data_IF_824952733099
#
_entry.id   IF_824952733099
#
_cell.length_a   1.000
_cell.length_b   1.000
_cell.length_c   1.000
_cell.angle_alpha   90.00
_cell.angle_beta   90.00
_cell.angle_gamma   90.00
#
_symmetry.space_group_name_H-M   'P 1'
#
loop_
_entity.id
_entity.type
_entity.pdbx_description
1 polymer ?
#
# COMPACT_ATOMS: atom_id res chain seq x y z
N UNK A 1 -21.58 38.96 0.28
CA UNK A 1 -21.35 37.86 1.04
C UNK A 1 -19.73 37.91 0.89
N UNK A 2 -18.99 37.55 1.63
CA UNK A 2 -17.42 37.27 1.37
C UNK A 2 -17.37 35.84 2.11
N UNK A 3 -16.69 34.69 1.28
CA UNK A 3 -16.75 33.75 1.70
C UNK A 3 -15.23 33.00 1.08
N UNK A 4 -15.01 31.98 1.36
CA UNK A 4 -13.88 31.24 0.49
C UNK A 4 -14.56 30.32 -0.42
N UNK A 5 -13.64 30.03 -1.38
CA UNK A 5 -14.85 28.94 -2.36
C UNK A 5 -13.52 28.31 -2.85
N UNK A 6 -13.79 26.97 -2.76
CA UNK A 6 -12.90 25.98 -2.88
C UNK A 6 -13.03 24.99 -3.73
N UNK A 7 -12.42 25.19 -4.66
CA UNK A 7 -12.84 24.21 -6.54
C UNK A 7 -12.02 23.07 -6.54
N UNK A 8 -12.60 21.89 -6.74
CA UNK A 8 -11.75 20.61 -7.16
C UNK A 8 -10.03 21.09 -8.07
N UNK A 9 -9.12 20.44 -7.41
CA UNK A 9 -8.03 20.59 -7.57
C UNK A 9 -7.33 21.72 -7.88
N UNK A 10 -7.92 22.72 -7.20
CA UNK A 10 -7.07 24.31 -7.07
C UNK A 10 -6.88 24.62 -5.61
N UNK A 11 -6.27 25.88 -5.69
CA UNK A 11 -6.13 26.61 -3.94
C UNK A 11 -7.61 26.94 -3.82
N UNK A 12 -7.51 27.15 -2.57
CA UNK A 12 -8.97 28.28 -1.90
C UNK A 12 -8.65 29.71 -2.22
N UNK A 13 -9.88 29.94 -2.98
CA UNK A 13 -9.64 31.93 -2.78
C UNK A 13 -10.84 32.80 -2.41
N UNK A 14 -10.43 33.53 -2.02
CA UNK A 14 -11.03 34.31 -1.33
C UNK A 14 -12.41 35.20 -2.47
N UNK A 15 -13.74 35.06 -2.60
CA UNK A 15 -14.60 35.26 -3.28
C UNK A 15 -15.81 36.56 -2.48
N UNK A 16 -16.22 37.24 -3.15
CA UNK A 16 -17.66 38.00 -2.84
C UNK A 16 -18.43 37.46 -3.98
N UNK A 17 -19.50 37.22 -3.07
CA UNK A 17 -21.14 36.50 -3.78
C UNK A 17 -22.54 37.28 -2.97
N UNK A 18 -23.31 37.12 -3.84
CA UNK A 18 -24.61 37.98 -3.38
C UNK A 18 -25.28 37.18 -2.48
N UNK A 19 -26.00 37.94 -1.45
CA UNK A 19 -26.74 36.67 -0.06
C UNK A 19 -27.79 36.64 -0.33
N UNK A 20 -27.82 35.46 -0.64
CA UNK A 20 -29.22 34.62 -0.46
C UNK A 20 -29.05 33.51 -1.52
N UNK A 21 -30.09 32.40 -1.29
CA UNK A 21 -29.88 31.21 -1.35
C UNK A 21 -29.62 30.98 -3.14
N UNK A 22 -29.96 31.31 -4.00
CA UNK A 22 -29.27 31.71 -5.66
C UNK A 22 -28.04 31.87 -5.47
N UNK A 23 -27.59 33.01 -5.09
CA UNK A 23 -26.33 32.60 -5.52
C UNK A 23 -25.36 31.55 -4.59
N UNK A 24 -25.83 30.82 -3.58
CA UNK A 24 -25.08 30.12 -3.22
C UNK A 24 -25.24 28.89 -4.36
N UNK A 25 -26.57 28.30 -4.61
CA UNK A 25 -27.17 27.43 -5.30
C UNK A 25 -26.12 27.49 -6.74
N UNK A 26 -25.62 28.57 -7.35
CA UNK A 26 -24.71 29.04 -8.25
C UNK A 26 -23.52 28.69 -8.08
N UNK A 27 -23.10 28.68 -7.08
CA UNK A 27 -21.35 28.89 -6.55
C UNK A 27 -21.19 27.33 -6.69
N UNK A 28 -22.04 26.66 -5.83
CA UNK A 28 -21.92 25.21 -5.76
C UNK A 28 -22.65 23.95 -6.93
N UNK A 29 -23.43 24.65 -8.01
CA UNK A 29 -23.70 24.44 -9.03
C UNK A 29 -25.24 23.43 -8.50
N UNK A 30 -25.98 23.63 -7.98
CA UNK A 30 -27.16 23.22 -7.51
C UNK A 30 -27.59 23.14 -6.17
N UNK A 31 -28.60 22.33 -5.45
CA UNK A 31 -29.33 22.58 -4.62
C UNK A 31 -28.15 22.43 -3.41
N UNK A 32 -28.06 22.99 -2.28
CA UNK A 32 -27.24 23.52 -1.29
C UNK A 32 -27.21 22.44 -0.31
N UNK A 33 -26.27 22.05 0.49
CA UNK A 33 -26.28 21.20 1.97
C UNK A 33 -25.47 21.74 2.49
N UNK A 34 -25.81 22.39 3.79
CA UNK A 34 -24.35 23.00 4.76
C UNK A 34 -24.35 22.23 5.87
N UNK A 35 -23.03 21.45 6.13
CA UNK A 35 -22.38 20.76 7.18
C UNK A 35 -21.73 21.91 8.26
N UNK A 36 -21.61 21.54 9.26
CA UNK A 36 -20.69 22.23 10.43
C UNK A 36 -20.04 21.02 11.15
N UNK A 37 -18.40 20.74 10.09
CA UNK A 37 -17.76 19.83 10.79
C UNK A 37 -16.79 20.48 12.21
N UNK A 38 -16.95 21.64 12.07
CA UNK A 38 -15.76 22.44 12.89
C UNK A 38 -16.39 23.61 14.03
N UNK A 39 -15.50 23.34 14.70
CA UNK A 39 -16.37 24.49 16.64
C UNK A 39 -16.36 25.92 15.81
N UNK A 40 -15.22 25.93 15.24
CA UNK A 40 -15.90 27.47 14.80
C UNK A 40 -17.54 28.11 14.28
N UNK A 41 -17.54 29.18 14.26
CA UNK A 41 -18.80 29.81 13.99
C UNK A 41 -18.99 29.86 12.16
N UNK A 42 -18.76 28.56 11.52
CA UNK A 42 -18.45 28.47 10.17
C UNK A 42 -19.38 26.99 9.60
N UNK A 43 -20.27 27.39 8.42
CA UNK A 43 -20.67 26.53 7.60
C UNK A 43 -19.68 25.77 6.58
N UNK A 44 -19.67 24.55 5.88
CA UNK A 44 -19.23 24.19 4.99
C UNK A 44 -20.82 23.81 3.94
N UNK A 45 -20.64 24.65 2.72
CA UNK A 45 -21.84 24.63 2.02
C UNK A 45 -21.68 24.26 0.38
N UNK A 46 -21.85 22.92 0.22
CA UNK A 46 -21.62 22.39 -0.83
C UNK A 46 -23.01 21.56 -1.63
N UNK A 47 -23.19 21.22 -2.89
CA UNK A 47 -23.59 20.88 -3.85
C UNK A 47 -24.74 19.23 -2.47
N UNK A 48 -25.71 19.17 -2.72
CA UNK A 48 -26.11 17.94 -1.85
C UNK A 48 -26.46 16.70 -3.15
N UNK A 49 -26.00 16.94 -4.08
CA UNK A 49 -26.23 15.81 -5.25
C UNK A 49 -24.87 15.41 -5.56
N UNK A 50 -23.62 16.54 -5.26
CA UNK A 50 -22.37 16.36 -6.38
C UNK A 50 -21.66 14.72 -6.61
N UNK A 51 -22.09 14.02 -5.53
CA UNK A 51 -21.58 13.05 -5.66
C UNK A 51 -22.40 12.06 -6.83
N UNK A 52 -23.58 11.89 -6.57
CA UNK A 52 -24.75 11.42 -7.39
C UNK A 52 -24.56 11.84 -8.70
N UNK A 53 -24.23 13.46 -9.02
CA UNK A 53 -23.84 13.93 -10.46
C UNK A 53 -22.86 13.66 -10.87
N UNK A 54 -21.91 12.67 -10.13
CA UNK A 54 -20.22 12.32 -10.56
C UNK A 54 -19.42 13.65 -10.87
N UNK A 55 -19.75 14.87 -9.76
CA UNK A 55 -18.89 15.79 -9.67
C UNK A 55 -17.49 15.36 -9.22
N UNK A 56 -16.59 15.98 -9.80
CA UNK A 56 -15.16 15.85 -9.41
C UNK A 56 -14.82 16.11 -7.81
N UNK A 57 -14.23 15.24 -7.18
CA UNK A 57 -13.72 14.99 -5.79
C UNK A 57 -13.40 16.27 -5.55
N UNK A 58 -13.16 16.85 -4.38
CA UNK A 58 -12.56 17.75 -3.94
C UNK A 58 -11.81 18.10 -2.79
N UNK A 59 -12.73 18.04 -1.48
CA UNK A 59 -11.68 17.62 0.16
C UNK A 59 -12.22 16.67 0.53
N UNK A 60 -11.36 15.74 1.61
CA UNK A 60 -11.86 15.25 2.64
C UNK A 60 -12.54 15.88 3.71
N UNK A 61 -13.40 15.55 4.27
CA UNK A 61 -13.99 15.62 5.81
C UNK A 61 -13.40 14.94 6.76
N UNK A 62 -12.68 15.24 7.79
CA UNK A 62 -12.19 13.82 8.53
C UNK A 62 -12.38 14.49 10.06
N UNK A 63 -12.56 13.27 10.97
CA UNK A 63 -12.66 13.80 12.40
C UNK A 63 -11.57 14.06 13.23
N UNK A 64 -11.28 14.16 14.70
CA UNK A 64 -10.35 14.64 15.43
C UNK A 64 -9.38 13.74 14.75
N UNK A 65 -9.64 12.46 14.59
CA UNK A 65 -8.40 11.20 15.05
C UNK A 65 -7.76 11.16 13.33
N UNK A 66 -8.34 11.64 12.20
CA UNK A 66 -7.74 12.15 10.58
C UNK A 66 -8.44 10.94 9.90
N UNK A 67 -10.10 10.31 10.53
CA UNK A 67 -10.37 9.57 9.89
C UNK A 67 -11.08 10.19 8.80
N UNK A 68 -11.15 9.53 7.75
CA UNK A 68 -12.11 10.33 6.38
C UNK A 68 -13.48 9.42 6.54
N UNK A 69 -14.24 10.68 7.41
CA UNK A 69 -16.01 10.06 7.50
C UNK A 69 -16.72 10.99 6.12
N UNK A 70 -16.20 11.84 5.53
CA UNK A 70 -16.77 12.16 3.74
C UNK A 70 -16.04 12.90 3.09
N UNK A 71 -16.49 12.95 1.80
CA UNK A 71 -15.67 13.46 0.61
C UNK A 71 -16.80 14.06 0.00
N UNK A 72 -16.12 15.74 0.24
CA UNK A 72 -17.10 16.76 -1.03
C UNK A 72 -16.53 16.53 -2.09
N UNK A 73 -17.97 16.55 -3.23
CA UNK A 73 -17.91 16.59 -4.70
C UNK A 73 -18.34 18.06 -5.50
N UNK A 74 -17.28 18.43 -6.37
CA UNK A 74 -17.83 19.56 -6.41
C UNK A 74 -17.26 21.14 -5.75
N UNK A 75 -17.72 22.42 -6.43
CA UNK A 75 -17.59 23.30 -5.53
C UNK A 75 -18.21 23.32 -4.06
N UNK A 76 -17.12 23.58 -3.05
CA UNK A 76 -17.85 24.14 -1.76
C UNK A 76 -17.24 25.57 -1.12
N UNK A 77 -17.93 26.40 -0.76
CA UNK A 77 -17.98 27.25 0.24
C UNK A 77 -17.72 27.06 1.72
N UNK A 78 -17.08 28.01 2.41
CA UNK A 78 -16.62 28.01 3.93
C UNK A 78 -17.47 29.62 3.99
N UNK A 79 -18.30 29.63 4.70
CA UNK A 79 -18.94 30.86 5.34
C UNK A 79 -19.07 30.92 6.79
N UNK A 80 -19.34 32.39 7.13
CA UNK A 80 -19.43 32.49 8.29
C UNK A 80 -21.45 32.56 9.36
N UNK A 81 -21.40 31.93 10.00
CA UNK A 81 -22.54 32.09 10.63
C UNK A 81 -22.57 33.46 11.42
N UNK A 82 -24.09 33.77 10.82
CA UNK A 82 -24.68 35.32 11.83
C UNK A 82 -26.26 34.51 12.33
N UNK A 83 -26.73 35.89 13.06
CA UNK A 83 -28.10 35.61 13.77
C UNK A 83 -29.00 34.90 12.80
N UNK A 84 -29.29 33.90 12.58
CA UNK A 84 -30.47 32.96 11.63
C UNK A 84 -29.99 32.91 10.48
N UNK A 85 -28.85 33.30 9.59
CA UNK A 85 -28.40 33.57 8.53
C UNK A 85 -27.11 33.25 8.08
N UNK A 86 -26.32 32.89 6.90
CA UNK A 86 -24.83 32.63 6.55
C UNK A 86 -24.70 34.28 6.65
N UNK A 87 -23.37 34.63 7.12
CA UNK A 87 -22.74 35.30 7.29
C UNK A 87 -20.86 35.97 6.11
N UNK A 88 -21.01 36.70 6.16
CA UNK A 88 -19.34 37.28 5.89
C UNK A 88 -18.70 35.94 6.70
N UNK A 89 -17.42 35.31 6.11
CA UNK A 89 -16.29 34.73 6.60
C UNK A 89 -15.51 35.71 7.54
N UNK A 90 -14.93 35.71 8.79
CA UNK A 90 -14.06 36.68 9.56
C UNK A 90 -12.75 36.50 8.50
N UNK A 91 -11.75 37.59 8.69
CA UNK A 91 -10.55 37.85 7.85
C UNK A 91 -9.80 36.46 8.65
N UNK A 92 -9.55 36.27 9.94
CA UNK A 92 -9.29 35.25 10.70
C UNK A 92 -9.28 33.48 10.56
N UNK A 93 -11.06 33.38 10.08
CA UNK A 93 -11.26 32.45 10.05
C UNK A 93 -11.19 31.95 8.23
N UNK A 94 -10.93 32.87 7.21
CA UNK A 94 -10.76 32.95 5.70
C UNK A 94 -8.85 32.86 5.83
N UNK A 95 -8.02 33.37 6.99
CA UNK A 95 -6.75 32.80 6.65
C UNK A 95 -6.81 30.97 7.19
N UNK A 96 -7.04 30.82 8.00
CA UNK A 96 -7.37 29.62 8.58
C UNK A 96 -7.82 28.48 7.78
N UNK A 97 -8.91 28.42 7.24
CA UNK A 97 -9.38 27.57 6.27
C UNK A 97 -8.49 27.73 4.81
N UNK A 98 -8.16 28.80 4.50
CA UNK A 98 -7.46 28.85 2.98
C UNK A 98 -5.90 27.90 3.25
N UNK A 99 -5.72 28.26 4.78
CA UNK A 99 -4.13 27.05 4.56
C UNK A 99 -4.76 25.76 4.97
N UNK A 100 -6.01 25.70 5.93
CA UNK A 100 -6.27 24.18 5.93
C UNK A 100 -7.05 23.23 4.31
N UNK A 101 -7.61 24.32 3.63
CA UNK A 101 -7.67 23.56 2.45
C UNK A 101 -6.64 23.72 1.05
N UNK A 102 -5.59 24.34 1.55
CA UNK A 102 -4.43 24.75 0.36
C UNK A 102 -4.42 23.68 -0.60
N UNK A 103 -3.84 23.18 0.01
CA UNK A 103 -3.49 21.69 -1.12
C UNK A 103 -4.76 21.14 -1.80
N UNK A 104 -4.59 21.34 -3.09
CA UNK A 104 -5.63 20.41 -3.45
C UNK A 104 -5.68 18.46 -3.37
N UNK A 105 -6.60 18.07 -3.40
CA UNK A 105 -6.46 16.23 -2.70
C UNK A 105 -7.18 15.08 -3.97
N UNK A 106 -6.52 14.07 -3.99
CA UNK A 106 -6.48 12.82 -5.02
C UNK A 106 -7.03 12.47 -4.08
N UNK A 107 -7.61 10.88 -4.23
CA UNK A 107 -8.34 9.60 -3.75
C UNK A 107 -7.71 8.50 -3.69
N UNK A 108 -7.26 8.05 -3.25
CA UNK A 108 -6.74 6.56 -3.48
C UNK A 108 -7.64 5.63 -2.62
N UNK A 109 -8.05 4.62 -3.24
CA UNK A 109 -8.52 3.39 -2.53
C UNK A 109 -7.20 2.30 -1.95
N UNK A 110 -7.27 1.84 -1.04
CA UNK A 110 -6.22 1.22 -0.66
C UNK A 110 -7.00 0.02 0.38
N UNK A 111 -6.75 -1.20 0.33
CA UNK A 111 -7.39 -2.33 1.13
C UNK A 111 -8.55 -1.97 1.79
N UNK A 112 -9.96 -1.18 1.01
CA UNK A 112 -11.05 -0.57 1.28
C UNK A 112 -11.10 0.73 1.77
N UNK A 113 -10.03 1.14 2.49
CA UNK A 113 -9.84 2.59 3.18
C UNK A 113 -10.10 3.20 1.95
N UNK A 114 -10.43 4.51 2.34
CA UNK A 114 -10.60 5.88 1.46
C UNK A 114 -9.13 6.83 1.66
N UNK A 115 -8.07 7.17 0.99
CA UNK A 115 -6.96 7.90 1.71
C UNK A 115 -6.79 8.96 0.47
N UNK A 116 -6.93 10.64 1.32
CA UNK A 116 -6.83 11.70 0.88
C UNK A 116 -5.77 11.90 0.95
N UNK A 117 -5.43 12.01 -0.61
CA UNK A 117 -3.22 12.41 -0.89
C UNK A 117 -3.57 14.18 -1.11
N UNK A 118 -3.03 14.61 -0.65
CA UNK A 118 -2.52 15.77 -0.79
C UNK A 118 -1.77 16.12 -2.12
N UNK A 119 -1.82 17.20 -3.16
CA UNK A 119 -1.17 17.37 -4.62
C UNK A 119 -0.41 18.43 -3.82
N UNK A 120 1.19 18.40 -4.31
CA UNK A 120 1.94 20.03 -3.86
C UNK A 120 1.67 20.54 -4.67
N UNK A 121 1.74 21.82 -4.08
CA UNK A 121 1.76 23.21 -5.29
C UNK A 121 3.09 23.20 -6.03
N UNK A 122 2.18 24.31 -7.68
CA UNK A 122 3.58 24.00 -8.53
C UNK A 122 4.78 24.59 -7.91
N UNK A 123 4.65 25.60 -6.60
CA UNK A 123 6.43 26.07 -6.37
C UNK A 123 6.83 24.90 -5.50
N UNK A 124 5.94 23.93 -4.93
CA UNK A 124 6.54 22.89 -3.97
C UNK A 124 7.46 21.71 -4.68
N UNK A 125 7.28 21.71 -6.22
CA UNK A 125 8.14 20.67 -7.20
C UNK A 125 9.43 20.72 -6.87
N UNK A 126 10.41 21.13 -6.25
CA UNK A 126 11.61 20.41 -5.71
C UNK A 126 11.46 19.41 -4.98
N UNK A 127 10.77 18.43 -4.32
CA UNK A 127 10.78 16.95 -3.78
C UNK A 127 10.43 15.76 -4.70
N UNK A 128 11.03 15.00 -4.56
CA UNK A 128 10.98 13.87 -5.48
C UNK A 128 9.72 13.11 -5.09
N UNK A 129 8.63 13.54 -5.67
CA UNK A 129 7.43 12.73 -5.75
C UNK A 129 7.43 11.88 -6.59
N UNK A 130 7.07 10.43 -7.01
CA UNK A 130 6.60 9.57 -7.77
C UNK A 130 5.14 10.08 -8.57
N UNK A 131 5.61 9.91 -9.46
CA UNK A 131 3.70 9.95 -10.39
C UNK A 131 3.25 8.96 -10.55
N UNK A 132 2.17 8.69 -10.46
CA UNK A 132 1.44 7.18 -10.27
C UNK A 132 0.44 7.52 -11.23
N UNK A 133 0.04 6.65 -12.27
CA UNK A 133 -1.03 6.92 -12.69
C UNK A 133 -2.43 5.92 -11.94
N UNK A 134 -3.00 6.55 -11.28
CA UNK A 134 -4.43 5.87 -10.94
C UNK A 134 -5.54 5.68 -11.75
N UNK A 135 -5.87 4.04 -12.23
CA UNK A 135 -7.20 3.97 -12.66
C UNK A 135 -8.09 3.61 -11.83
N UNK A 136 -8.93 4.70 -12.07
CA UNK A 136 -10.66 4.45 -11.07
C UNK A 136 -11.89 4.42 -11.95
N UNK A 137 -11.48 3.58 -12.88
CA UNK A 137 -13.23 3.08 -14.08
C UNK A 137 -13.23 4.20 -14.36
N UNK A 138 -12.92 5.19 -14.67
CA UNK A 138 -13.42 6.29 -15.84
C UNK A 138 -12.92 6.92 -16.62
N UNK A 139 -11.54 7.29 -15.93
CA UNK A 139 -10.05 8.36 -16.22
C UNK A 139 -8.90 8.01 -15.61
N UNK A 140 -7.83 7.99 -16.11
CA UNK A 140 -6.30 7.75 -15.65
C UNK A 140 -6.28 9.18 -14.70
N UNK A 141 -6.21 9.00 -13.30
CA UNK A 141 -5.48 10.51 -12.93
C UNK A 141 -3.94 10.47 -12.48
N UNK A 142 -3.29 11.38 -13.01
CA UNK A 142 -1.99 11.36 -12.18
C UNK A 142 -1.96 11.66 -10.63
N UNK A 143 -1.35 10.91 -9.79
CA UNK A 143 -1.80 11.04 -8.55
C UNK A 143 0.09 10.99 -7.97
N UNK A 144 0.21 12.03 -7.61
CA UNK A 144 1.76 11.70 -6.25
C UNK A 144 1.57 11.44 -5.01
N UNK A 145 2.26 10.41 -5.09
CA UNK A 145 2.01 9.44 -4.06
C UNK A 145 3.65 9.95 -3.33
N UNK A 146 3.53 9.72 -1.72
CA UNK A 146 5.15 9.37 -1.60
C UNK A 146 5.22 7.93 -1.68
N UNK A 147 6.54 7.27 -1.12
CA UNK A 147 7.15 6.70 -1.00
C UNK A 147 6.37 5.26 -0.51
N UNK A 148 5.79 4.96 0.66
CA UNK A 148 5.13 4.42 1.81
C UNK A 148 3.59 4.25 1.25
N UNK A 149 3.00 5.48 0.44
CA UNK A 149 1.89 5.35 -0.13
C UNK A 149 1.66 4.81 -1.45
N UNK A 150 2.88 4.88 -2.54
CA UNK A 150 3.25 4.57 -3.50
C UNK A 150 3.50 2.76 -2.92
N UNK A 151 4.18 2.06 -2.64
CA UNK A 151 4.44 1.07 -1.95
C UNK A 151 2.81 0.23 -1.24
N UNK A 152 2.31 0.87 -0.35
CA UNK A 152 0.87 0.58 -0.11
C UNK A 152 0.09 0.39 -1.12
N UNK A 153 -0.19 1.04 -2.10
CA UNK A 153 -1.04 1.33 -3.49
C UNK A 153 -0.92 -0.06 -4.67
N UNK A 154 0.59 -0.03 -4.59
CA UNK A 154 0.95 -1.17 -5.53
C UNK A 154 0.55 -2.90 -4.66
N UNK A 155 1.21 -2.65 -3.31
CA UNK A 155 0.70 -3.65 -2.70
C UNK A 155 -0.61 -4.16 -2.34
N UNK A 156 -1.90 -3.19 -2.41
CA UNK A 156 -2.99 -3.62 -2.14
C UNK A 156 -3.00 -4.33 -4.04
N UNK A 157 -2.69 -2.85 -5.20
CA UNK A 157 -3.32 -3.91 -6.13
C UNK A 157 -3.19 -5.19 -6.44
N UNK A 158 -1.56 -5.53 -5.74
CA UNK A 158 -1.25 -7.19 -6.11
C UNK A 158 -2.45 -8.06 -5.08
N UNK A 159 -2.54 -7.51 -3.98
CA UNK A 159 -3.62 -8.55 -3.27
C UNK A 159 -4.77 -8.28 -4.14
N UNK A 160 -5.59 -7.19 -4.13
CA UNK A 160 -6.37 -7.84 -5.14
C UNK A 160 -6.63 -8.38 -6.00
N UNK A 161 -5.95 -8.70 -7.02
CA UNK A 161 -5.64 -9.04 -7.92
C UNK A 161 -5.71 -10.62 -7.63
N UNK A 162 -5.08 -11.21 -6.66
CA UNK A 162 -5.18 -12.48 -5.94
C UNK A 162 -6.12 -12.71 -4.87
N UNK A 163 -6.91 -11.84 -4.67
CA UNK A 163 -8.35 -11.92 -3.89
C UNK A 163 -8.36 -13.38 -3.79
N UNK A 164 -8.87 -13.84 -4.27
CA UNK A 164 -9.68 -15.31 -3.95
C UNK A 164 -8.48 -16.18 -3.22
N UNK A 165 -7.09 -16.48 -3.50
CA UNK A 165 -6.49 -16.99 -2.51
C UNK A 165 -6.61 -16.26 -1.24
N UNK A 166 -6.56 -14.76 -1.39
CA UNK A 166 -6.34 -14.39 0.10
C UNK A 166 -7.72 -14.43 0.94
N UNK A 167 -8.88 -14.78 0.06
CA UNK A 167 -10.22 -14.63 1.08
C UNK A 167 -10.34 -16.41 1.91
N UNK A 168 -9.54 -17.18 0.68
CA UNK A 168 -9.76 -18.32 1.41
C UNK A 168 -8.76 -18.49 2.48
N UNK A 169 -7.70 -17.90 2.92
CA UNK A 169 -7.07 -17.80 3.57
C UNK A 169 -7.08 -16.78 4.90
N UNK A 170 -8.11 -16.33 5.01
CA UNK A 170 -8.56 -15.50 6.41
C UNK A 170 -10.12 -15.49 5.90
N UNK A 171 -10.98 -16.16 6.81
CA UNK A 171 -12.07 -16.42 7.16
C UNK A 171 -12.78 -15.66 7.42
N UNK A 172 -12.42 -14.50 8.30
CA UNK A 172 -12.79 -13.22 8.26
C UNK A 172 -11.97 -11.81 7.45
N UNK A 173 -12.31 -12.26 5.99
CA UNK A 173 -11.59 -11.10 4.87
C UNK A 173 -12.18 -9.92 5.30
N UNK A 174 -13.23 -9.45 5.52
CA UNK A 174 -13.83 -7.73 5.71
C UNK A 174 -12.41 -7.36 7.09
N UNK A 175 -12.63 -7.74 7.99
CA UNK A 175 -11.76 -7.35 9.40
C UNK A 175 -10.07 -7.24 9.03
N UNK A 176 -9.78 -8.70 8.03
CA UNK A 176 -8.73 -8.59 7.78
C UNK A 176 -8.20 -7.49 6.35
N UNK A 177 -9.24 -7.19 5.45
CA UNK A 177 -9.36 -5.93 4.61
C UNK A 177 -8.65 -4.69 5.46
N UNK A 178 -9.32 -4.59 7.27
CA UNK A 178 -9.09 -3.19 7.32
C UNK A 178 -8.22 -3.39 8.56
N UNK A 179 -7.07 -4.38 8.75
CA UNK A 179 -5.65 -4.76 9.45
C UNK A 179 -4.78 -4.52 8.50
N UNK A 180 -5.01 -5.20 7.01
CA UNK A 180 -4.09 -5.12 6.27
C UNK A 180 -4.19 -3.40 5.19
N UNK A 181 -5.01 -2.76 5.54
CA UNK A 181 -5.07 -1.38 5.08
C UNK A 181 -3.76 -0.83 6.09
N UNK A 182 -4.36 -0.58 7.28
CA UNK A 182 -3.52 -0.34 8.71
C UNK A 182 -2.07 -0.68 8.29
N UNK A 183 -2.01 -1.76 8.64
CA UNK A 183 -0.50 -2.35 8.06
C UNK A 183 0.25 -2.02 6.73
N UNK A 184 0.02 -1.58 5.84
CA UNK A 184 0.08 -0.68 4.54
C UNK A 184 0.44 0.77 4.86
N UNK A 185 -0.43 1.52 5.55
CA UNK A 185 -0.36 2.73 5.37
C UNK A 185 0.63 2.84 6.65
N UNK A 186 0.65 2.39 7.65
CA UNK A 186 1.44 2.37 8.64
C UNK A 186 2.86 1.80 8.48
N UNK A 187 3.30 1.40 7.26
CA UNK A 187 4.55 0.81 6.91
C UNK A 187 5.04 -0.26 7.72
N UNK A 188 3.99 -1.07 8.30
CA UNK A 188 4.43 -2.62 8.71
C UNK A 188 4.97 -3.40 7.49
N UNK A 189 6.19 -3.52 6.96
CA UNK A 189 6.28 -4.07 6.29
C UNK A 189 6.86 -5.53 6.97
N UNK A 190 6.72 -6.14 7.80
CA UNK A 190 7.15 -7.43 8.44
C UNK A 190 5.29 -7.98 8.65
N UNK A 191 4.74 -7.41 8.70
CA UNK A 191 3.07 -8.02 8.18
C UNK A 191 3.32 -8.08 7.11
N UNK A 192 3.63 -7.24 6.16
CA UNK A 192 3.47 -7.23 4.49
C UNK A 192 4.15 -8.54 3.80
N UNK A 193 5.45 -8.78 4.82
CA UNK A 193 6.24 -10.10 4.25
C UNK A 193 5.58 -11.29 4.85
N UNK A 194 4.86 -11.36 5.63
CA UNK A 194 3.94 -12.34 5.80
C UNK A 194 2.59 -13.10 4.93
N UNK A 195 2.24 -11.85 4.89
CA UNK A 195 1.09 -11.90 3.94
C UNK A 195 1.78 -12.56 2.65
N UNK A 196 2.46 -11.89 1.72
CA UNK A 196 3.01 -12.16 0.70
C UNK A 196 3.82 -13.67 0.77
N UNK A 197 4.22 -14.14 1.89
CA UNK A 197 4.61 -15.81 2.13
C UNK A 197 3.56 -16.51 1.65
N UNK A 198 2.24 -16.14 2.54
CA UNK A 198 1.11 -16.72 2.51
C UNK A 198 0.64 -16.66 1.25
N UNK A 199 0.88 -15.63 0.10
CA UNK A 199 0.19 -16.29 -1.11
C UNK A 199 1.35 -17.11 -1.53
N UNK A 200 1.97 -16.70 -1.61
CA UNK A 200 3.21 -17.42 -2.24
C UNK A 200 3.05 -19.08 -2.40
N UNK A 201 2.62 -19.50 -0.80
CA UNK A 201 2.71 -20.85 -0.39
C UNK A 201 1.42 -21.42 -1.06
N UNK A 202 0.64 -20.69 -1.28
CA UNK A 202 -1.32 -21.25 -1.47
C UNK A 202 -1.51 -21.40 -3.29
N UNK A 203 -0.79 -20.30 -3.72
CA UNK A 203 -0.87 -20.43 -5.24
C UNK A 203 0.29 -20.31 -6.03
N UNK A 204 1.86 -20.89 -5.36
CA UNK A 204 2.70 -21.07 -5.98
C UNK A 204 3.20 -19.85 -6.82
N UNK A 205 3.12 -18.68 -6.25
CA UNK A 205 3.51 -17.33 -6.90
C UNK A 205 5.08 -16.86 -6.70
N UNK A 206 5.63 -17.54 -6.48
CA UNK A 206 7.24 -17.32 -5.64
C UNK A 206 7.97 -16.34 -7.11
N UNK A 207 7.63 -16.26 -8.58
CA UNK A 207 8.11 -15.36 -9.35
C UNK A 207 7.43 -14.40 -9.18
N UNK A 208 6.14 -13.81 -8.07
CA UNK A 208 5.32 -12.82 -8.26
C UNK A 208 5.25 -11.90 -7.86
N UNK A 209 5.49 -11.83 -5.86
CA UNK A 209 5.60 -11.83 -4.90
C UNK A 209 7.32 -11.12 -4.70
N UNK A 210 8.90 -11.57 -5.30
CA UNK A 210 9.86 -11.23 -5.50
C UNK A 210 10.14 -9.69 -5.38
N UNK A 211 9.47 -9.26 -6.58
CA UNK A 211 9.78 -7.83 -7.02
C UNK A 211 9.09 -6.81 -5.51
N UNK A 212 8.30 -7.16 -5.01
CA UNK A 212 7.93 -6.40 -3.68
C UNK A 212 8.53 -6.87 -3.22
N UNK A 213 8.91 -7.73 -2.08
CA UNK A 213 9.93 -8.07 -1.17
C UNK A 213 11.19 -7.27 -1.58
N UNK A 214 11.87 -7.24 -3.01
CA UNK A 214 12.71 -6.57 -3.29
C UNK A 214 12.45 -5.03 -2.79
N UNK A 215 11.47 -4.35 -3.17
CA UNK A 215 10.82 -3.26 -2.94
C UNK A 215 10.67 -2.97 -1.39
N UNK A 216 10.72 -3.76 -0.92
CA UNK A 216 10.47 -3.79 0.94
C UNK A 216 11.31 -3.57 1.59
N UNK A 217 13.04 -4.35 1.15
CA UNK A 217 13.96 -4.15 1.38
C UNK A 217 14.53 -2.83 1.54
N UNK A 218 14.32 -2.22 -0.31
CA UNK A 218 14.53 -0.73 -0.53
C UNK A 218 14.28 -0.04 0.41
N UNK A 219 12.79 0.01 0.65
CA UNK A 219 12.07 0.36 1.51
C UNK A 219 12.69 1.04 3.04
N UNK A 220 12.99 -0.26 3.36
CA UNK A 220 13.45 -0.92 4.84
C UNK A 220 14.77 -0.40 5.27
N UNK A 221 15.68 -0.24 4.22
CA UNK A 221 16.99 0.30 3.95
C UNK A 221 17.14 2.21 4.06
N UNK A 222 16.35 2.61 3.06
CA UNK A 222 15.81 3.98 3.03
C UNK A 222 15.58 4.41 4.66
N UNK A 223 14.42 4.05 4.90
CA UNK A 223 13.99 4.46 6.74
C UNK A 223 14.63 3.78 7.68
N UNK A 224 15.76 3.12 7.53
CA UNK A 224 16.19 2.41 8.71
C UNK A 224 15.54 1.40 9.57
N UNK A 225 15.05 0.67 8.77
CA UNK A 225 13.67 -0.13 9.58
C UNK A 225 14.24 -1.82 9.22
N UNK A 226 14.35 -2.55 10.36
CA UNK A 226 15.00 -3.98 10.52
C UNK A 226 13.63 -4.43 10.95
N UNK A 227 13.87 -5.75 10.38
CA UNK A 227 12.83 -6.70 10.49
C UNK A 227 13.44 -8.70 10.48
N UNK A 228 12.99 -9.44 11.04
CA UNK A 228 12.75 -10.49 10.98
C UNK A 228 12.18 -11.28 10.71
N UNK A 229 12.68 -12.62 10.10
CA UNK A 229 11.39 -13.51 9.91
C UNK A 229 11.98 -15.00 10.28
N UNK A 230 11.33 -15.58 10.58
CA UNK A 230 10.66 -17.21 11.34
C UNK A 230 10.38 -18.12 10.03
N UNK A 231 11.42 -19.13 9.81
CA UNK A 231 11.20 -20.41 9.33
C UNK A 231 10.74 -21.59 9.28
N UNK A 232 9.93 -22.17 9.74
CA UNK A 232 10.04 -23.82 9.97
C UNK A 232 9.55 -24.77 8.95
N UNK A 233 10.21 -25.66 9.19
CA UNK A 233 9.97 -26.85 7.84
C UNK A 233 8.42 -27.56 7.69
N UNK A 234 8.16 -27.14 6.56
CA UNK A 234 7.00 -27.66 6.30
C UNK A 234 5.83 -29.32 6.68
N UNK A 235 5.16 -29.37 7.08
CA UNK A 235 4.39 -30.82 7.38
C UNK A 235 4.21 -31.22 6.57
N UNK A 236 5.10 -32.08 6.40
CA UNK A 236 4.68 -33.16 5.19
C UNK A 236 5.75 -34.33 5.32
N UNK A 237 5.67 -35.48 4.73
CA UNK A 237 6.50 -36.79 5.05
C UNK A 237 7.87 -36.66 4.13
N UNK A 238 7.58 -35.90 3.35
CA UNK A 238 9.21 -35.67 2.64
C UNK A 238 10.01 -34.71 3.60
N UNK A 239 10.21 -33.79 4.76
CA UNK A 239 10.29 -33.20 5.79
C UNK A 239 10.58 -33.42 6.99
N UNK A 240 9.59 -34.41 7.40
CA UNK A 240 9.77 -34.78 9.04
C UNK A 240 11.13 -35.56 9.24
N UNK A 241 12.01 -36.11 8.18
CA UNK A 241 13.02 -36.47 8.33
C UNK A 241 13.60 -35.50 8.44
N UNK A 242 13.90 -34.36 8.33
CA UNK A 242 15.03 -33.23 8.51
C UNK A 242 14.61 -32.24 10.08
N UNK A 243 13.44 -32.87 10.75
CA UNK A 243 13.27 -31.93 11.97
C UNK A 243 14.38 -32.74 12.87
N UNK A 244 14.33 -31.09 13.74
CA UNK A 244 15.42 -31.44 14.65
C UNK A 244 16.79 -32.03 14.75
N UNK A 245 17.20 -32.24 13.17
CA UNK A 245 18.47 -32.25 12.74
C UNK A 245 19.89 -31.18 12.94
N UNK A 246 20.90 -31.69 13.32
CA UNK A 246 21.70 -30.44 12.92
C UNK A 246 22.15 -30.34 11.71
N UNK A 247 22.63 -29.04 11.23
CA UNK A 247 23.35 -29.03 10.33
C UNK A 247 24.43 -30.27 10.21
N UNK A 248 25.26 -29.84 10.73
CA UNK A 248 25.84 -31.42 10.77
C UNK A 248 25.87 -32.71 10.07
N UNK A 249 24.97 -33.00 10.48
CA UNK A 249 24.38 -34.03 10.19
C UNK A 249 24.02 -34.11 8.63
N UNK A 250 22.96 -32.76 8.44
CA UNK A 250 22.50 -33.04 6.89
C UNK A 250 23.87 -32.57 6.06
N UNK A 251 24.96 -32.21 6.51
CA UNK A 251 26.37 -31.92 5.45
C UNK A 251 26.99 -33.65 5.23
N UNK A 252 26.73 -34.59 6.29
CA UNK A 252 27.53 -35.31 6.18
C UNK A 252 26.25 -36.17 5.77
N UNK A 253 24.86 -36.07 5.15
CA UNK A 253 24.16 -36.69 4.12
C UNK A 253 24.23 -36.51 2.99
N UNK A 254 24.57 -35.21 2.49
CA UNK A 254 24.64 -34.43 1.62
C UNK A 254 23.54 -33.72 1.51
N UNK A 255 22.82 -33.42 2.34
CA UNK A 255 21.51 -32.45 2.35
C UNK A 255 21.72 -31.26 2.62
N UNK A 256 21.17 -29.95 1.81
CA UNK A 256 20.94 -28.99 2.21
C UNK A 256 19.63 -28.38 2.90
N UNK A 257 20.06 -26.97 3.01
CA UNK A 257 18.80 -26.69 4.17
C UNK A 257 18.47 -25.65 2.42
N UNK A 258 17.20 -26.22 2.45
CA UNK A 258 16.73 -25.42 0.99
C UNK A 258 15.38 -25.07 1.60
N UNK A 259 15.51 -23.52 0.90
CA UNK A 259 14.20 -22.78 1.28
C UNK A 259 12.59 -23.15 1.09
N UNK A 260 12.74 -24.16 -0.13
CA UNK A 260 11.31 -24.34 -0.13
C UNK A 260 11.00 -25.70 0.66
N UNK A 261 11.77 -26.18 1.43
CA UNK A 261 11.31 -27.02 2.15
C UNK A 261 10.57 -26.14 3.70
N UNK A 262 10.53 -25.06 3.78
CA UNK A 262 9.88 -24.20 5.06
C UNK A 262 9.25 -22.69 4.15
N UNK A 263 8.00 -23.03 5.56
CA UNK A 263 6.94 -21.72 5.44
C UNK A 263 7.31 -20.35 6.27
N UNK A 264 7.02 -19.41 6.04
CA UNK A 264 7.33 -18.21 7.02
C UNK A 264 6.05 -18.39 7.78
N UNK A 265 6.64 -18.42 9.73
CA UNK A 265 5.42 -18.84 9.85
C UNK A 265 5.64 -17.66 11.23
N UNK A 266 6.54 -16.66 11.41
CA UNK A 266 5.91 -15.10 11.86
C UNK A 266 7.43 -14.16 11.58
N UNK A 267 6.94 -12.94 11.26
CA UNK A 267 7.46 -11.55 11.39
C UNK A 267 7.53 -10.71 12.08
N UNK A 268 8.63 -9.88 12.81
CA UNK A 268 8.26 -8.94 13.18
C UNK A 268 9.56 -7.52 13.08
N UNK A 269 9.07 -6.61 13.44
CA UNK A 269 10.30 -5.47 13.71
C UNK A 269 11.33 -6.11 14.90
N UNK A 270 12.97 -5.79 14.14
CA UNK A 270 13.86 -6.18 14.97
C UNK A 270 14.00 -4.73 16.00
N UNK A 271 14.16 -5.18 17.07
CA UNK A 271 14.42 -3.69 18.22
C UNK A 271 16.17 -3.55 18.27
N UNK A 272 16.18 -2.82 18.07
CA UNK A 272 18.01 -2.11 18.08
C UNK A 272 18.75 -3.10 19.22
N UNK A 273 19.54 -3.65 19.06
CA UNK A 273 20.29 -4.30 19.83
C UNK A 273 19.98 -5.59 19.80
N UNK A 274 18.98 -6.17 19.53
CA UNK A 274 18.24 -7.63 19.73
C UNK A 274 19.05 -8.58 19.34
N UNK A 275 19.29 -9.99 19.79
CA UNK A 275 19.87 -10.73 19.28
C UNK A 275 19.07 -11.99 18.96
N UNK A 276 19.65 -12.77 17.99
CA UNK A 276 19.44 -14.19 17.61
C UNK A 276 19.13 -14.85 18.77
N UNK A 277 19.50 -14.84 19.69
CA UNK A 277 19.36 -15.60 20.99
C UNK A 277 18.60 -14.75 22.10
N UNK A 278 18.32 -13.77 21.79
CA UNK A 278 16.83 -13.06 22.38
C UNK A 278 15.80 -13.61 21.38
N UNK A 279 15.66 -13.24 20.13
CA UNK A 279 14.68 -14.19 19.46
C UNK A 279 14.29 -15.52 19.92
N UNK A 280 15.34 -16.17 19.98
CA UNK A 280 15.44 -17.65 20.55
C UNK A 280 14.58 -17.82 21.58
N UNK A 281 14.74 -17.31 23.06
CA UNK A 281 14.27 -16.94 24.28
C UNK A 281 12.71 -16.22 24.28
N UNK A 282 12.41 -15.27 23.43
CA UNK A 282 11.09 -14.86 23.08
C UNK A 282 10.28 -15.89 22.69
N UNK A 283 10.34 -16.76 21.34
CA UNK A 283 9.90 -17.77 20.58
C UNK A 283 10.00 -19.16 21.72
N UNK A 284 10.90 -19.69 22.80
CA UNK A 284 10.80 -20.35 23.46
C UNK A 284 9.91 -20.24 24.82
N UNK A 285 10.07 -19.04 25.72
CA UNK A 285 9.40 -19.16 26.67
C UNK A 285 8.27 -18.23 26.77
N UNK A 286 8.28 -16.84 26.09
CA UNK A 286 7.03 -15.95 25.87
C UNK A 286 7.09 -15.63 24.43
N UNK A 287 6.35 -16.69 23.78
CA UNK A 287 6.25 -15.92 22.36
C UNK A 287 4.79 -15.02 22.16
N UNK A 288 4.90 -14.10 21.08
CA UNK A 288 4.07 -13.44 20.71
C UNK A 288 2.59 -14.31 20.62
N UNK A 289 1.24 -13.53 20.71
CA UNK A 289 -0.07 -14.18 20.96
C UNK A 289 -0.38 -14.16 19.54
N UNK A 290 -0.04 -13.22 18.59
CA UNK A 290 0.18 -13.86 16.85
C UNK A 290 0.22 -14.63 16.23
N UNK A 291 1.72 -15.36 17.26
CA UNK A 291 2.23 -16.50 16.45
C UNK A 291 2.20 -18.11 16.49
N UNK A 292 1.82 -18.45 15.15
CA UNK A 292 1.18 -19.81 14.46
C UNK A 292 1.89 -20.89 14.79
N UNK A 293 3.57 -20.64 15.13
CA UNK A 293 4.44 -21.66 15.07
C UNK A 293 4.39 -22.36 16.01
N UNK A 294 5.24 -23.62 16.09
CA UNK A 294 5.98 -24.23 17.27
C UNK A 294 7.17 -23.12 17.91
N UNK A 295 7.82 -23.79 19.15
CA UNK A 295 8.37 -23.31 19.81
C UNK A 295 9.88 -23.01 18.60
N UNK A 296 10.65 -22.15 18.63
CA UNK A 296 12.03 -22.34 17.81
C UNK A 296 13.20 -22.80 18.30
N UNK A 297 13.43 -23.39 17.19
CA UNK A 297 13.66 -25.68 17.56
C UNK A 297 14.94 -25.73 16.45
N UNK A 298 15.83 -26.79 16.67
CA UNK A 298 16.83 -26.79 15.97
C UNK A 298 16.30 -27.33 14.52
N UNK A 299 16.50 -27.16 13.59
CA UNK A 299 16.23 -26.94 12.01
C UNK A 299 15.53 -26.23 11.49
N UNK A 300 15.00 -24.53 12.44
CA UNK A 300 14.47 -23.57 11.90
C UNK A 300 15.42 -22.74 11.83
N UNK A 301 15.07 -21.60 10.95
CA UNK A 301 15.42 -20.65 10.23
C UNK A 301 15.05 -19.22 10.77
N UNK A 302 16.00 -18.49 11.43
CA UNK A 302 15.51 -17.19 11.40
C UNK A 302 16.42 -16.18 10.53
N UNK A 303 15.52 -15.57 9.47
CA UNK A 303 16.09 -14.76 8.97
C UNK A 303 16.55 -13.36 9.48
N UNK A 304 17.54 -12.26 9.34
CA UNK A 304 17.49 -11.16 9.46
C UNK A 304 17.52 -10.45 8.53
N UNK A 305 16.64 -9.40 8.21
CA UNK A 305 16.38 -8.00 7.40
C UNK A 305 17.20 -6.95 7.99
N UNK A 306 18.08 -6.73 6.80
CA UNK A 306 18.82 -5.41 7.86
C UNK A 306 19.93 -4.43 6.65
N UNK A 307 19.48 -3.28 6.62
CA UNK A 307 19.86 -2.31 5.74
C UNK A 307 20.14 -2.99 4.18
N UNK A 308 18.79 -3.43 4.03
CA UNK A 308 18.61 -4.10 3.03
C UNK A 308 19.60 -5.18 2.25
N UNK A 309 19.83 -6.00 3.37
CA UNK A 309 20.37 -7.30 3.10
C UNK A 309 19.49 -8.26 4.16
N UNK A 310 19.58 -9.98 3.21
CA UNK A 310 18.84 -10.52 4.18
C UNK A 310 20.39 -11.52 4.76
N UNK A 311 20.28 -12.12 5.89
CA UNK A 311 21.15 -13.12 6.46
C UNK A 311 20.19 -14.21 6.98
N UNK A 312 20.66 -15.52 6.86
CA UNK A 312 19.39 -16.54 7.26
C UNK A 312 20.68 -17.09 8.06
N UNK A 313 19.77 -17.84 9.35
CA UNK A 313 20.37 -18.41 10.23
C UNK A 313 19.77 -19.39 10.96
N UNK A 314 20.35 -20.73 10.49
CA UNK A 314 19.70 -21.81 11.09
C UNK A 314 19.90 -22.16 12.29
N UNK A 315 18.80 -22.64 13.25
CA UNK A 315 19.10 -22.83 14.82
C UNK A 315 19.62 -24.32 14.60
N UNK A 316 20.58 -24.51 15.14
CA UNK A 316 21.61 -25.36 15.52
C UNK A 316 21.61 -25.80 16.59
N UNK A 317 22.86 -27.65 17.36
CA UNK A 317 22.26 -27.93 18.58
C UNK A 317 23.29 -26.68 19.20
N UNK A 318 23.81 -26.18 18.94
CA UNK A 318 24.43 -25.18 19.99
C UNK A 318 24.55 -23.61 18.47
N UNK A 319 23.51 -22.71 19.30
CA UNK A 319 23.41 -21.46 19.16
C UNK A 319 22.95 -21.50 17.17
N UNK A 320 23.24 -20.52 16.71
CA UNK A 320 23.18 -20.34 15.08
C UNK A 320 24.33 -20.58 14.22
N UNK A 321 23.88 -20.97 12.40
CA UNK A 321 24.79 -21.29 11.77
C UNK A 321 24.06 -20.36 10.76
N UNK A 322 25.11 -19.63 9.88
CA UNK A 322 24.80 -18.88 9.03
C UNK A 322 24.66 -19.75 7.63
N UNK A 323 23.58 -19.59 7.31
CA UNK A 323 23.06 -20.48 6.05
C UNK A 323 23.19 -19.60 4.72
N UNK A 324 24.44 -19.21 4.03
CA UNK A 324 23.94 -18.06 2.47
C UNK A 324 23.50 -18.71 1.60
N UNK A 325 22.43 -18.24 1.27
CA UNK A 325 21.44 -18.04 0.03
C UNK A 325 20.34 -18.86 -0.09
N UNK A 326 19.97 -19.22 1.52
CA UNK A 326 18.47 -19.46 2.05
C UNK A 326 17.95 -18.25 1.64
N UNK A 327 17.94 -17.05 1.52
CA UNK A 327 16.72 -16.16 0.92
C UNK A 327 16.48 -15.91 -0.07
N UNK A 328 17.34 -16.64 -1.03
CA UNK A 328 18.12 -16.48 -2.21
C UNK A 328 17.63 -16.98 -3.32
N UNK A 329 15.72 -17.76 -3.29
CA UNK A 329 14.64 -18.50 -3.46
C UNK A 329 14.37 -17.76 -4.53
N UNK A 330 14.56 -16.62 -5.24
CA UNK A 330 13.99 -15.39 -6.11
C UNK A 330 14.89 -14.43 -6.82
N UNK A 331 16.23 -15.09 -7.56
CA UNK A 331 16.97 -14.48 -8.45
C UNK A 331 17.62 -15.77 -9.37
N UNK A 332 17.28 -14.50 -10.61
CA UNK A 332 18.16 -15.32 -11.91
C UNK A 332 17.25 -16.63 -12.11
N UNK A 333 15.83 -16.84 -12.33
CA UNK A 333 15.37 -18.44 -13.22
C UNK A 333 14.30 -16.98 -13.88
N UNK A 334 14.41 -16.23 -14.87
CA UNK A 334 13.49 -15.39 -15.44
C UNK A 334 12.04 -16.48 -15.59
N UNK A 335 11.09 -16.10 -14.92
CA UNK A 335 9.62 -17.27 -15.16
C UNK A 335 9.64 -17.32 -16.38
N UNK A 336 9.15 -18.44 -16.26
CA UNK A 336 8.62 -19.30 -17.84
C UNK A 336 7.63 -18.25 -18.68
N UNK A 337 7.03 -17.80 -17.69
CA UNK A 337 6.20 -16.67 -17.89
C UNK A 337 6.44 -15.32 -18.46
N UNK A 338 7.64 -14.37 -17.58
CA UNK A 338 8.06 -13.52 -17.97
C UNK A 338 9.17 -14.05 -19.10
N UNK A 339 9.29 -15.02 -19.49
CA UNK A 339 9.85 -15.42 -21.06
C UNK A 339 9.38 -15.72 -22.15
N UNK A 340 8.05 -15.82 -21.76
CA UNK A 340 6.70 -15.84 -22.28
C UNK A 340 5.99 -14.86 -22.57
N UNK A 341 6.02 -13.72 -21.87
CA UNK A 341 5.17 -12.40 -22.01
C UNK A 341 6.55 -11.43 -23.30
N UNK A 342 7.81 -11.82 -22.95
CA UNK A 342 8.86 -11.11 -23.41
C UNK A 342 8.90 -12.01 -25.24
N UNK A 343 8.82 -13.16 -25.33
CA UNK A 343 8.64 -13.27 -26.64
C UNK A 343 6.79 -12.88 -27.43
N UNK A 344 6.22 -12.94 -26.56
CA UNK A 344 5.13 -12.35 -27.08
C UNK A 344 4.82 -11.17 -27.56
N UNK A 345 5.86 -10.24 -26.45
CA UNK A 345 6.22 -8.72 -27.34
C UNK A 345 7.04 -8.54 -28.27
N UNK A 346 8.36 -9.39 -28.17
CA UNK A 346 9.14 -9.61 -29.41
C UNK A 346 8.31 -9.91 -30.64
N UNK A 347 7.64 -11.15 -30.58
CA UNK A 347 6.33 -11.95 -31.82
C UNK A 347 6.01 -10.42 -32.46
N UNK A 348 5.00 -10.07 -31.65
CA UNK A 348 4.40 -8.82 -32.15
C UNK A 348 5.23 -7.12 -32.22
N UNK A 349 6.40 -7.39 -32.10
CA UNK A 349 7.40 -6.17 -32.96
C UNK A 349 7.60 -6.46 -33.81
N UNK A 350 8.24 -8.35 -34.08
CA UNK A 350 8.29 -8.87 -35.44
C UNK A 350 7.47 -9.07 -36.52
N UNK A 351 5.80 -8.76 -36.11
CA UNK A 351 4.70 -8.74 -37.19
C UNK A 351 4.72 -7.30 -37.40
N UNK A 352 4.84 -6.36 -36.47
CA UNK A 352 4.30 -4.66 -36.88
C UNK A 352 5.36 -4.31 -37.91
N UNK A 353 6.78 -5.06 -37.91
CA UNK A 353 7.82 -4.90 -39.01
C UNK A 353 8.35 -5.31 -40.23
N UNK A 354 7.07 -6.08 -40.98
CA UNK A 354 6.71 -7.22 -42.04
C UNK A 354 6.26 -5.75 -43.17
N UNK A 355 6.91 -5.53 -44.12
CA UNK A 355 6.40 -4.71 -45.04
C UNK A 355 5.88 -5.21 -45.78
N UNK A 356 4.20 -4.39 -45.87
CA UNK A 356 3.01 -5.41 -47.27
C UNK A 356 3.75 -5.87 -48.35
N UNK A 357 3.74 -6.60 -48.90
CA UNK A 357 3.88 -7.08 -50.36
C UNK A 357 2.92 -6.35 -51.03
N UNK A 358 3.33 -5.88 -52.28
CA UNK A 358 2.50 -5.07 -52.93
C UNK A 358 2.27 -6.49 -54.08
N UNK A 359 0.45 -6.64 -53.82
CA UNK A 359 0.37 -7.63 -55.03
C UNK A 359 0.21 -6.56 -56.04
N UNK A 360 1.28 -7.28 -57.54
CA UNK A 360 1.30 -7.15 -59.01
C UNK A 360 -0.23 -7.30 -59.68
N UNK A 361 -0.65 -6.45 -60.22
CA UNK A 361 -2.18 -6.46 -60.84
C UNK A 361 -1.97 -7.08 -62.05
N UNK A 362 -2.21 -8.95 -62.51
CA UNK A 362 -2.45 -9.60 -63.30
C UNK A 362 -3.07 -8.99 -64.70
N UNK A 363 -1.98 -8.92 -65.89
CA UNK A 363 -2.67 -7.83 -67.03
C UNK A 363 -3.09 -9.50 -67.76
N UNK A 364 -4.14 -9.22 -68.04
CA UNK A 364 -5.07 -9.84 -69.51
C UNK A 364 -3.93 -10.03 -70.93
#
# INVERSE_FOLDING_TARGET
>A
MKILMVEPGKMPCETEIDSGLEALQKAVGGHIQAVYPYEDPVAVVCNEEGKIMGMPLNRALSDEDGNIYDIIAGNFLIVGLGEGSFSDLSPDLMEKYSEQFKHPEKFVRIAGKYLAVKQPLPEETGKTFQTMTVTNGVADDNIRLDDSTNLAFDLDTFFRQNSETYESLYPDFHSEKERMADELLSGQTSKIRMRLASLEREEHLEGETGPFLERISSYEKQYGISTYSIYQLDRSDSTDHLRFMSSDWLEKKGLRIDRDNYQMVYAAELVQGETLEDIYTRFNINHPEDFRGHSLSVSDVVVLHQNGKDTAHYVDSFGFKEVPGFSKAVSQDTSLRAQLDNAKRQAAETEMKTPDKKREPERS
#
